data_IF_173744189299
#
_entry.id   IF_173744189299
#
_cell.length_a   1.000
_cell.length_b   1.000
_cell.length_c   1.000
_cell.angle_alpha   90.00
_cell.angle_beta   90.00
_cell.angle_gamma   90.00
#
_symmetry.space_group_name_H-M   'P 1'
#
loop_
_entity.id
_entity.type
_entity.pdbx_description
1 polymer ?
#
# COMPACT_ATOMS: atom_id res chain seq x y z
N UNK A 1 -39.26 20.67 -10.14
CA UNK A 1 -37.76 21.19 -10.07
C UNK A 1 -37.53 20.42 -8.86
N UNK A 2 -37.35 19.26 -8.87
CA UNK A 2 -36.93 18.23 -7.35
C UNK A 2 -36.59 16.95 -7.95
N UNK A 3 -35.04 16.75 -8.49
CA UNK A 3 -34.74 15.81 -8.93
C UNK A 3 -33.10 16.06 -9.29
N UNK A 4 -32.75 16.66 -8.00
CA UNK A 4 -30.92 16.95 -8.44
C UNK A 4 -30.36 17.01 -7.10
N UNK A 5 -30.98 16.78 -5.78
CA UNK A 5 -30.50 16.34 -4.46
C UNK A 5 -30.47 15.64 -3.33
N UNK A 6 -30.84 14.57 -3.97
CA UNK A 6 -30.55 13.01 -3.32
C UNK A 6 -29.67 12.18 -3.25
N UNK A 7 -28.46 12.46 -3.98
CA UNK A 7 -26.82 11.41 -4.43
C UNK A 7 -26.02 11.98 -4.42
N UNK A 8 -25.73 12.84 -3.17
CA UNK A 8 -24.57 13.14 -2.82
C UNK A 8 -24.02 13.16 -1.46
N UNK A 9 -24.73 11.72 -0.40
CA UNK A 9 -24.22 11.34 0.73
C UNK A 9 -23.71 9.76 1.01
N UNK A 10 -22.69 9.52 -0.17
CA UNK A 10 -21.85 8.52 0.58
C UNK A 10 -20.80 9.04 0.90
N UNK A 11 -20.99 9.62 2.05
CA UNK A 11 -20.09 9.67 2.95
C UNK A 11 -18.90 8.80 2.69
N UNK A 12 -17.74 8.96 1.57
CA UNK A 12 -16.89 8.60 1.37
C UNK A 12 -15.99 7.95 2.29
N UNK A 13 -16.38 7.16 3.28
CA UNK A 13 -15.62 6.58 4.50
C UNK A 13 -14.03 6.73 3.95
N UNK A 14 -13.82 8.07 4.30
CA UNK A 14 -11.85 7.90 4.61
C UNK A 14 -11.70 7.26 5.29
N UNK A 15 -11.31 6.06 4.73
CA UNK A 15 -10.48 4.94 5.37
C UNK A 15 -9.06 5.34 5.24
N UNK A 16 -8.86 6.29 6.42
CA UNK A 16 -7.49 6.73 6.64
C UNK A 16 -6.45 5.74 6.95
N UNK A 17 -5.74 5.61 6.56
CA UNK A 17 -4.85 4.12 6.34
C UNK A 17 -3.85 4.81 7.49
N UNK A 18 -3.56 3.72 8.62
CA UNK A 18 -2.43 4.30 9.36
C UNK A 18 -1.27 5.11 9.12
N UNK A 19 -1.23 4.65 7.44
CA UNK A 19 0.25 5.24 6.67
C UNK A 19 -0.06 6.94 7.07
N UNK A 20 -1.30 7.22 6.64
CA UNK A 20 -1.44 8.67 6.02
C UNK A 20 -0.70 9.92 7.02
N UNK A 21 0.48 10.30 6.41
CA UNK A 21 0.98 11.60 7.09
C UNK A 21 2.22 10.66 7.47
N UNK A 22 2.84 9.19 8.07
CA UNK A 22 3.73 8.59 8.26
C UNK A 22 4.68 8.66 7.47
N UNK A 23 4.76 8.70 6.28
CA UNK A 23 5.16 8.39 5.29
C UNK A 23 5.68 9.62 4.39
N UNK A 24 6.83 9.86 4.21
CA UNK A 24 8.03 11.00 4.15
C UNK A 24 8.52 10.70 2.56
N UNK A 25 8.88 11.72 1.87
CA UNK A 25 9.83 11.20 0.75
C UNK A 25 11.17 12.16 1.49
N UNK A 26 12.42 11.38 1.38
CA UNK A 26 13.50 12.02 1.80
C UNK A 26 14.01 12.79 0.49
N UNK A 27 13.78 12.34 -0.80
CA UNK A 27 14.66 13.11 -1.76
C UNK A 27 13.79 14.73 -1.94
N UNK A 28 12.25 14.91 -2.04
CA UNK A 28 11.90 16.26 -1.54
C UNK A 28 11.20 16.55 -0.55
N UNK A 29 11.10 16.13 0.43
CA UNK A 29 10.42 16.15 2.05
C UNK A 29 9.15 16.12 1.83
N UNK A 30 8.32 15.63 0.26
CA UNK A 30 6.66 16.13 0.94
C UNK A 30 6.25 14.72 0.69
N UNK A 31 4.68 14.44 1.76
CA UNK A 31 4.83 13.25 1.80
C UNK A 31 3.84 12.39 1.30
N UNK A 32 4.36 10.85 1.51
CA UNK A 32 3.07 10.24 0.37
C UNK A 32 1.76 10.26 0.56
N UNK A 33 0.54 10.09 -0.53
CA UNK A 33 -0.56 9.91 -0.36
C UNK A 33 -0.80 8.88 -0.84
N UNK A 34 -1.99 8.12 -0.15
CA UNK A 34 -3.03 7.00 -0.82
C UNK A 34 -3.36 7.40 -2.01
N UNK A 35 -3.66 6.06 -2.89
CA UNK A 35 -4.74 6.65 -4.00
C UNK A 35 -5.03 4.96 -4.70
N UNK A 36 -6.47 5.00 -5.32
CA UNK A 36 -6.16 3.99 -5.52
C UNK A 36 -6.30 3.35 -7.23
N UNK A 37 -6.00 2.14 -7.35
CA UNK A 37 -6.36 2.14 -9.08
C UNK A 37 -7.15 1.15 -9.13
N UNK A 38 -7.97 1.18 -10.19
CA UNK A 38 -9.01 0.39 -10.58
C UNK A 38 -10.40 0.38 -9.31
N UNK A 39 -10.25 1.62 -9.26
CA UNK A 39 -11.60 2.05 -8.25
C UNK A 39 -13.04 1.09 -8.59
N UNK A 40 -13.75 0.54 -8.30
CA UNK A 40 -15.26 -0.08 -9.18
C UNK A 40 -15.00 -1.36 -9.69
N UNK A 41 -13.69 -2.33 -9.68
CA UNK A 41 -13.43 -3.48 -10.17
C UNK A 41 -12.85 -4.73 -9.21
N UNK A 42 -13.11 -5.57 -9.03
CA UNK A 42 -12.18 -6.34 -8.11
C UNK A 42 -11.15 -6.71 -8.16
N UNK A 43 -10.12 -6.02 -8.98
CA UNK A 43 -9.08 -5.45 -9.32
C UNK A 43 -8.53 -4.16 -8.42
N UNK A 44 -9.70 -3.76 -7.52
CA UNK A 44 -9.13 -2.08 -7.05
C UNK A 44 -7.55 -2.44 -6.03
N UNK A 45 -7.22 -1.45 -6.47
CA UNK A 45 -5.82 -2.04 -5.35
C UNK A 45 -4.77 -0.82 -4.63
N UNK A 46 -4.47 -0.41 -3.37
CA UNK A 46 -4.30 0.69 -3.27
C UNK A 46 -2.90 0.78 -3.29
N UNK A 47 -2.20 1.73 -3.36
CA UNK A 47 -0.92 2.25 -3.84
C UNK A 47 -0.53 3.71 -3.06
N UNK A 48 0.76 3.77 -2.88
CA UNK A 48 0.86 5.24 -2.55
C UNK A 48 2.27 5.73 -3.31
N UNK A 49 2.52 7.14 -3.15
CA UNK A 49 3.08 8.04 -4.12
C UNK A 49 3.13 9.69 -3.19
N UNK A 50 4.83 9.56 -3.73
CA UNK A 50 4.98 10.89 -3.49
C UNK A 50 4.15 12.17 -3.67
N UNK A 51 3.59 13.27 -3.21
CA UNK A 51 2.42 14.14 -3.22
C UNK A 51 3.38 15.21 -4.78
N UNK A 52 4.87 15.69 -4.80
CA UNK A 52 5.46 15.82 -5.53
C UNK A 52 5.32 15.32 -6.99
N UNK A 53 5.40 13.80 -7.09
CA UNK A 53 5.37 13.09 -7.79
C UNK A 53 4.12 13.30 -8.72
N UNK A 54 3.23 13.40 -7.80
CA UNK A 54 1.45 13.07 -8.19
C UNK A 54 1.19 14.57 -8.40
N UNK A 55 1.42 15.99 -8.04
CA UNK A 55 1.18 16.95 -8.78
C UNK A 55 2.14 17.50 -9.60
N UNK A 56 3.78 17.13 -9.96
CA UNK A 56 4.37 17.99 -10.24
C UNK A 56 5.59 16.76 -11.48
N UNK A 57 5.07 15.38 -11.41
CA UNK A 57 5.38 14.45 -12.65
C UNK A 57 6.52 14.30 -12.06
N UNK A 58 7.02 12.98 -12.49
CA UNK A 58 8.67 12.41 -12.56
C UNK A 58 9.91 13.20 -12.54
N UNK A 59 9.97 14.16 -13.29
CA UNK A 59 11.36 15.53 -13.70
C UNK A 59 11.03 15.94 -11.43
N UNK A 60 10.67 16.45 -11.29
CA UNK A 60 10.64 16.39 -10.02
C UNK A 60 10.46 15.90 -8.78
N UNK A 61 10.10 14.52 -9.02
CA UNK A 61 10.69 13.41 -7.63
C UNK A 61 10.51 11.70 -8.58
N UNK A 62 11.23 11.48 -8.72
CA UNK A 62 11.72 10.18 -9.77
C UNK A 62 11.30 8.82 -8.66
N UNK A 63 10.42 9.57 -7.13
CA UNK A 63 10.33 8.18 -6.16
C UNK A 63 9.03 7.32 -6.45
N UNK A 64 9.74 5.82 -6.63
CA UNK A 64 8.61 4.56 -6.72
C UNK A 64 7.92 4.41 -5.99
N UNK A 65 6.31 4.22 -6.78
CA UNK A 65 5.27 3.93 -5.91
C UNK A 65 5.15 2.51 -5.36
N UNK A 66 4.31 2.45 -4.30
CA UNK A 66 4.44 1.83 -3.03
C UNK A 66 3.21 0.96 -2.96
N UNK A 67 3.15 -0.24 -3.44
CA UNK A 67 1.82 -0.64 -3.22
C UNK A 67 1.86 -1.04 -1.77
N UNK A 68 0.37 -0.76 -1.25
CA UNK A 68 0.00 -1.04 0.37
C UNK A 68 0.50 -2.46 0.57
N UNK A 69 0.28 -3.24 -0.04
CA UNK A 69 0.04 -4.56 0.61
C UNK A 69 2.17 -5.25 0.75
N UNK A 70 2.96 -4.47 0.30
CA UNK A 70 4.04 -3.98 0.44
C UNK A 70 4.52 -3.49 1.63
N UNK A 71 3.96 -2.16 1.58
CA UNK A 71 4.04 -1.66 3.06
C UNK A 71 3.69 -2.08 4.24
N UNK A 72 2.84 -2.95 4.08
CA UNK A 72 2.12 -4.02 5.37
C UNK A 72 3.23 -5.00 5.66
N UNK A 73 3.64 -5.59 4.75
CA UNK A 73 4.52 -6.80 4.83
C UNK A 73 5.65 -6.37 5.45
N UNK A 74 6.35 -4.91 5.04
CA UNK A 74 7.62 -4.61 5.33
C UNK A 74 7.68 -3.86 6.69
N UNK A 75 6.46 -3.72 6.94
CA UNK A 75 6.26 -3.00 8.79
C UNK A 75 6.07 -4.28 9.62
N UNK A 76 5.44 -5.13 9.24
CA UNK A 76 5.65 -6.68 9.88
C UNK A 76 7.09 -7.04 9.84
N UNK A 77 8.14 -7.16 8.64
CA UNK A 77 9.23 -7.33 9.46
C UNK A 77 10.04 -6.41 9.73
N UNK A 78 9.82 -5.59 9.77
CA UNK A 78 10.31 -4.18 10.90
C UNK A 78 10.01 -4.17 12.05
N UNK A 79 9.03 -4.80 12.97
CA UNK A 79 8.29 -5.02 14.00
C UNK A 79 8.42 -6.64 14.56
N UNK A 80 9.00 -7.42 13.34
CA UNK A 80 9.20 -9.02 14.03
C UNK A 80 7.74 -9.57 13.95
N UNK A 81 6.47 -9.15 13.29
CA UNK A 81 5.55 -9.41 13.98
C UNK A 81 5.00 -10.73 12.96
N UNK A 82 3.80 -11.65 13.00
CA UNK A 82 3.23 -12.59 12.62
C UNK A 82 2.58 -11.42 10.91
N UNK A 83 1.67 -11.35 12.08
CA UNK A 83 0.62 -10.38 11.36
C UNK A 83 0.89 -8.63 11.03
N UNK A 84 0.45 -8.20 10.62
CA UNK A 84 -0.12 -6.43 10.16
C UNK A 84 -0.93 -6.52 11.13
N UNK A 85 -0.64 -5.89 12.70
CA UNK A 85 -0.99 -4.85 13.36
C UNK A 85 -1.04 -3.19 13.18
N UNK A 86 -2.44 -2.37 13.19
CA UNK A 86 -1.98 -1.47 12.86
C UNK A 86 -1.77 -0.77 14.39
N UNK A 87 -2.75 -0.99 15.14
CA UNK A 87 -2.10 -0.56 16.82
C UNK A 87 -0.88 -0.73 16.81
N UNK A 88 -0.26 -1.53 16.26
CA UNK A 88 1.28 -1.87 16.97
C UNK A 88 2.26 -0.85 16.01
N UNK A 89 1.93 -1.14 14.83
CA UNK A 89 2.49 0.13 14.20
C UNK A 89 2.38 1.62 14.86
N UNK A 90 1.34 2.25 14.76
CA UNK A 90 0.89 3.34 15.63
C UNK A 90 1.50 3.73 16.17
N UNK A 91 1.68 2.62 17.57
CA UNK A 91 2.17 2.67 18.72
C UNK A 91 3.59 2.32 18.97
N UNK A 92 4.37 2.01 17.63
CA UNK A 92 5.91 1.76 17.81
C UNK A 92 6.77 3.01 16.90
N UNK A 93 6.18 3.05 15.74
CA UNK A 93 6.71 3.81 14.50
C UNK A 93 6.30 5.15 14.51
N UNK A 94 7.21 5.93 14.47
CA UNK A 94 7.09 7.07 14.58
C UNK A 94 6.52 8.10 13.34
N UNK A 95 7.70 7.74 12.34
CA UNK A 95 7.52 8.19 11.18
C UNK A 95 8.26 7.28 10.02
N UNK A 96 7.91 7.05 8.57
CA UNK A 96 8.62 5.82 7.61
C UNK A 96 9.01 7.31 6.55
N UNK A 97 10.77 7.16 6.79
CA UNK A 97 11.06 7.74 5.32
C UNK A 97 11.87 7.03 4.27
N UNK A 98 11.54 7.74 2.98
CA UNK A 98 11.99 7.05 1.91
C UNK A 98 13.34 7.43 1.37
N UNK A 99 14.44 7.17 1.62
CA UNK A 99 15.60 7.90 1.08
C UNK A 99 16.02 7.58 -0.31
N UNK A 100 15.62 6.66 -0.83
CA UNK A 100 15.88 6.14 -2.32
C UNK A 100 14.59 5.37 -1.94
N UNK A 101 14.94 5.24 -3.76
CA UNK A 101 13.81 3.59 -4.30
C UNK A 101 14.06 2.71 -3.69
N UNK A 102 13.23 1.66 -3.35
CA UNK A 102 13.17 0.51 -2.70
C UNK A 102 13.53 0.21 -1.30
N UNK A 103 13.83 1.77 -0.61
CA UNK A 103 14.13 2.13 0.53
C UNK A 103 12.97 2.37 1.40
N UNK A 104 12.60 1.79 2.72
CA UNK A 104 11.80 2.35 4.16
C UNK A 104 12.56 2.92 5.08
N UNK A 105 12.86 3.41 5.24
CA UNK A 105 13.87 3.83 6.68
C UNK A 105 12.66 4.08 7.74
N UNK A 106 12.46 3.13 8.85
CA UNK A 106 11.44 3.23 9.96
C UNK A 106 12.00 3.86 11.07
N UNK A 107 12.19 4.98 11.43
CA UNK A 107 11.97 5.65 12.91
C UNK A 107 10.60 5.19 13.64
N UNK A 108 11.42 4.72 14.85
CA UNK A 108 10.21 3.73 16.47
C UNK A 108 10.37 5.89 17.04
N UNK A 109 9.40 5.23 17.37
CA UNK A 109 9.42 6.18 18.76
C UNK A 109 10.30 6.35 19.89
N UNK A 110 11.33 5.21 19.84
CA UNK A 110 12.23 4.76 20.89
C UNK A 110 13.92 6.13 19.87
N UNK A 111 14.07 6.19 19.47
CA UNK A 111 14.61 7.16 18.61
C UNK A 111 15.43 5.78 18.00
N UNK A 112 15.52 4.65 17.74
CA UNK A 112 15.59 3.76 17.05
C UNK A 112 15.39 3.71 15.22
N UNK A 113 16.14 3.26 14.63
CA UNK A 113 15.91 3.25 13.08
C UNK A 113 16.30 2.21 12.58
N UNK A 114 15.66 1.95 11.60
CA UNK A 114 15.25 0.58 10.59
C UNK A 114 15.15 0.63 9.65
N UNK A 115 16.38 0.09 9.07
CA UNK A 115 16.48 0.27 7.27
C UNK A 115 15.93 -0.93 6.23
N UNK A 116 15.13 -0.82 5.74
CA UNK A 116 14.46 -2.30 4.75
C UNK A 116 14.38 -1.84 3.50
N UNK A 117 14.48 -2.63 2.86
CA UNK A 117 14.95 -2.92 1.53
C UNK A 117 13.64 -3.69 0.46
N UNK A 118 13.00 -2.67 -0.10
CA UNK A 118 11.39 -3.36 -1.10
C UNK A 118 11.61 -3.39 -2.33
N UNK A 119 11.53 -4.29 -3.00
CA UNK A 119 11.70 -4.36 -4.33
C UNK A 119 10.12 -4.70 -4.65
N UNK A 120 9.52 -4.16 -5.98
CA UNK A 120 8.16 -4.53 -6.53
C UNK A 120 8.24 -6.11 -7.11
N UNK A 121 7.93 -6.84 -6.14
CA UNK A 121 7.32 -8.63 -6.32
C UNK A 121 7.44 -8.77 -7.76
N UNK A 122 8.34 -9.64 -8.51
CA UNK A 122 8.05 -10.35 -9.85
C UNK A 122 6.30 -10.40 -10.27
N UNK A 123 5.75 -10.72 -11.30
CA UNK A 123 4.24 -11.01 -11.65
C UNK A 123 4.75 -12.59 -10.92
N UNK A 124 5.86 -13.33 -11.14
CA UNK A 124 5.99 -14.95 -10.90
C UNK A 124 5.59 -14.69 -9.56
N UNK A 125 5.96 -13.88 -8.33
CA UNK A 125 6.12 -13.93 -6.81
C UNK A 125 5.37 -13.25 -6.15
N UNK A 126 3.91 -13.08 -7.03
CA UNK A 126 3.03 -12.62 -6.89
C UNK A 126 1.41 -13.21 -6.35
N UNK A 127 1.95 -14.70 -6.17
CA UNK A 127 1.26 -16.01 -5.69
C UNK A 127 1.54 -16.25 -4.63
N UNK A 128 0.93 -15.86 -3.60
CA UNK A 128 0.69 -16.12 -1.84
C UNK A 128 0.67 -17.86 -2.23
N UNK A 129 0.01 -18.68 -1.29
CA UNK A 129 0.08 -19.93 -1.49
C UNK A 129 -1.30 -20.34 -0.99
N UNK A 130 -1.83 -19.54 -0.87
CA UNK A 130 -3.61 -19.63 -0.89
C UNK A 130 -4.38 -18.92 -2.66
N UNK A 131 -2.82 -18.19 -2.85
CA UNK A 131 -3.67 -17.73 -4.05
C UNK A 131 -3.31 -19.16 -5.14
N UNK A 132 -2.27 -19.80 -4.83
CA UNK A 132 -2.17 -21.27 -5.55
C UNK A 132 -3.26 -22.29 -5.53
N UNK A 133 -3.41 -22.12 -4.58
CA UNK A 133 -4.95 -23.05 -3.67
C UNK A 133 -6.10 -22.79 -4.58
N UNK A 134 -6.40 -21.63 -4.21
CA UNK A 134 -7.86 -20.97 -5.00
C UNK A 134 -7.48 -21.01 -6.34
N UNK A 135 -6.81 -21.01 -6.91
CA UNK A 135 -6.60 -21.39 -8.34
C UNK A 135 -6.50 -22.75 -9.00
N UNK A 136 -6.07 -23.57 -8.12
CA UNK A 136 -5.82 -24.97 -8.24
C UNK A 136 -7.38 -25.37 -8.04
N UNK A 137 -8.23 -24.97 -6.92
CA UNK A 137 -9.63 -25.14 -6.93
C UNK A 137 -10.13 -24.83 -8.05
N UNK A 138 -10.17 -23.97 -8.60
CA UNK A 138 -10.68 -23.16 -9.33
C UNK A 138 -10.40 -23.94 -11.05
N UNK A 139 -9.29 -24.28 -11.25
CA UNK A 139 -8.71 -25.05 -12.35
C UNK A 139 -9.23 -26.52 -12.30
N UNK A 140 -9.90 -27.38 -10.87
CA UNK A 140 -10.79 -28.38 -10.69
C UNK A 140 -11.93 -28.39 -11.39
N UNK A 141 -12.42 -27.06 -10.98
CA UNK A 141 -14.21 -26.81 -10.70
C UNK A 141 -14.15 -26.56 -12.20
N UNK A 142 -13.16 -25.72 -13.15
CA UNK A 142 -13.38 -26.07 -14.64
C UNK A 142 -13.16 -26.94 -15.33
N UNK A 143 -12.65 -27.93 -14.77
CA UNK A 143 -12.26 -29.02 -15.38
C UNK A 143 -13.82 -30.60 -15.41
N UNK A 144 -14.62 -30.14 -14.67
CA UNK A 144 -15.70 -30.77 -14.80
C UNK A 144 -17.08 -30.33 -15.37
N UNK A 145 -17.10 -29.56 -16.68
CA UNK A 145 -17.96 -29.42 -18.17
C UNK A 145 -16.85 -29.25 -18.85
N UNK A 146 -16.70 -31.02 -19.27
CA UNK A 146 -17.07 -31.46 -20.82
C UNK A 146 -16.83 -33.34 -20.81
N UNK A 147 -17.70 -33.99 -20.62
CA UNK A 147 -17.61 -35.73 -20.77
C UNK A 147 -18.86 -35.85 -20.46
#
# INVERSE_FOLDING_TARGET
MARRAEKAKHLRKLTYSEFWGLITCGRCGAKFRMRMYAIGTKYAKEWWACTTYIHRGKHECAAKRIPEGILKEKCTEALGLAEYDPAVLTAKVAAITIPADGVLLFTFKGGTEKMIYWEHRSRRESWTDEMRQAAREKALEGGCKNG
#
